data_IF_868251317707
#
_entry.id   IF_868251317707
#
_cell.length_a   1.000
_cell.length_b   1.000
_cell.length_c   1.000
_cell.angle_alpha   90.00
_cell.angle_beta   90.00
_cell.angle_gamma   90.00
#
_symmetry.space_group_name_H-M   'P 1'
#
loop_
_entity.id
_entity.type
_entity.pdbx_description
1 polymer ?
#
# COMPACT_ATOMS: atom_id res chain seq x y z
N UNK A 1 -0.61 -0.44 -21.37
CA UNK A 1 -1.96 -0.26 -20.81
C UNK A 1 -2.99 -1.38 -20.38
N UNK A 2 -3.38 -1.48 -21.31
CA UNK A 2 -4.88 -2.24 -21.91
C UNK A 2 -4.00 -4.10 -21.76
N UNK A 3 -2.86 -4.55 -22.13
CA UNK A 3 -2.14 -5.79 -21.72
C UNK A 3 -2.07 -6.14 -20.54
N UNK A 4 -2.55 -4.97 -19.72
CA UNK A 4 -2.32 -5.77 -17.99
C UNK A 4 -3.70 -5.66 -17.10
N UNK A 5 -4.94 -5.44 -17.89
CA UNK A 5 -5.89 -5.80 -16.81
C UNK A 5 -6.80 -6.41 -16.43
N UNK A 6 -6.31 -7.22 -17.79
CA UNK A 6 -6.60 -8.81 -17.69
C UNK A 6 -5.06 -9.68 -18.37
N UNK A 7 -4.86 -10.58 -17.96
CA UNK A 7 -3.12 -11.12 -18.36
C UNK A 7 -4.00 -11.31 -19.81
N UNK A 8 -2.99 -11.17 -21.29
CA UNK A 8 -3.40 -11.57 -22.21
C UNK A 8 -4.30 -13.03 -22.86
N UNK A 9 -3.63 -14.19 -21.79
CA UNK A 9 -4.01 -15.28 -21.31
C UNK A 9 -5.24 -15.10 -20.85
N UNK A 10 -6.09 -14.61 -19.75
CA UNK A 10 -7.39 -14.32 -19.13
C UNK A 10 -7.92 -13.52 -20.15
N UNK A 11 -7.83 -13.05 -21.06
CA UNK A 11 -8.96 -12.18 -21.87
C UNK A 11 -9.20 -12.86 -22.87
N UNK A 12 -7.98 -13.55 -23.29
CA UNK A 12 -8.23 -14.83 -24.88
C UNK A 12 -8.98 -15.76 -24.50
N UNK A 13 -8.89 -16.10 -22.87
CA UNK A 13 -9.77 -17.11 -22.40
C UNK A 13 -10.95 -16.87 -21.89
N UNK A 14 -11.11 -15.70 -21.43
CA UNK A 14 -12.50 -15.50 -21.37
C UNK A 14 -13.26 -15.15 -21.96
N UNK A 15 -13.24 -14.18 -23.30
CA UNK A 15 -13.66 -14.02 -24.67
C UNK A 15 -13.97 -15.74 -25.63
N UNK A 16 -12.77 -16.45 -25.34
CA UNK A 16 -13.08 -17.66 -26.07
C UNK A 16 -14.78 -18.47 -25.68
N UNK A 17 -14.27 -18.11 -23.98
CA UNK A 17 -15.14 -19.32 -23.21
C UNK A 17 -16.73 -18.51 -23.16
N UNK A 18 -16.77 -17.09 -23.58
CA UNK A 18 -18.03 -16.45 -24.14
C UNK A 18 -18.74 -17.14 -25.16
N UNK A 19 -17.76 -17.02 -26.27
CA UNK A 19 -18.16 -17.21 -27.34
C UNK A 19 -18.54 -18.66 -27.25
N UNK A 20 -17.83 -19.64 -26.47
CA UNK A 20 -18.70 -21.28 -26.79
C UNK A 20 -20.07 -21.36 -25.67
N UNK A 21 -20.46 -20.30 -24.77
CA UNK A 21 -21.89 -20.08 -24.49
C UNK A 21 -22.75 -19.24 -25.33
N UNK A 22 -22.61 -19.08 -26.15
CA UNK A 22 -23.19 -18.46 -27.40
C UNK A 22 -23.39 -17.11 -26.94
N UNK A 23 -22.35 -16.50 -25.99
CA UNK A 23 -22.29 -14.90 -25.61
C UNK A 23 -21.28 -14.33 -26.16
N UNK A 24 -22.03 -12.95 -27.42
CA UNK A 24 -21.36 -12.17 -28.14
C UNK A 24 -20.48 -11.09 -26.83
N UNK A 25 -19.18 -11.42 -26.42
CA UNK A 25 -18.58 -10.04 -25.72
C UNK A 25 -18.41 -9.33 -27.04
N UNK A 26 -18.47 -7.95 -27.33
CA UNK A 26 -17.91 -7.36 -27.51
C UNK A 26 -17.10 -6.34 -26.78
N UNK A 27 -15.61 -6.63 -26.67
CA UNK A 27 -14.13 -5.92 -26.20
C UNK A 27 -14.52 -4.61 -26.17
N UNK A 28 -14.93 -3.82 -27.16
CA UNK A 28 -15.20 -2.55 -27.17
C UNK A 28 -15.80 -2.22 -26.31
N UNK A 29 -17.33 -2.53 -25.72
CA UNK A 29 -18.17 -2.22 -25.17
C UNK A 29 -17.43 -2.40 -23.91
N UNK A 30 -16.91 -3.29 -23.14
CA UNK A 30 -16.40 -3.98 -21.85
C UNK A 30 -15.24 -3.15 -21.23
N UNK A 31 -14.63 -2.80 -22.56
CA UNK A 31 -13.64 -1.85 -22.43
C UNK A 31 -13.96 -0.51 -22.13
N UNK A 32 -15.21 -0.32 -22.65
CA UNK A 32 -15.59 1.55 -22.68
C UNK A 32 -16.26 1.28 -21.14
N UNK A 33 -16.21 0.41 -20.30
CA UNK A 33 -17.19 0.06 -19.04
C UNK A 33 -15.48 0.50 -17.82
N UNK A 34 -14.36 0.15 -18.76
CA UNK A 34 -13.31 0.48 -17.51
C UNK A 34 -12.21 1.08 -17.65
N UNK A 35 -12.67 1.97 -19.03
CA UNK A 35 -11.55 3.23 -19.35
C UNK A 35 -12.33 4.54 -19.23
N UNK A 36 -13.70 4.70 -19.60
CA UNK A 36 -14.49 6.20 -19.33
C UNK A 36 -14.60 6.47 -18.16
N UNK A 37 -14.89 5.62 -17.08
CA UNK A 37 -15.19 5.86 -15.41
C UNK A 37 -14.07 5.71 -14.48
N UNK A 38 -14.03 6.37 -13.37
CA UNK A 38 -12.92 6.49 -12.33
C UNK A 38 -13.20 5.37 -11.36
N UNK A 39 -12.16 4.64 -11.32
CA UNK A 39 -11.84 3.67 -9.77
C UNK A 39 -12.39 2.55 -10.22
N UNK A 40 -12.91 1.56 -9.62
CA UNK A 40 -12.61 -0.05 -10.33
C UNK A 40 -13.67 -0.40 -8.71
N UNK A 41 -14.09 -2.06 -9.30
CA UNK A 41 -15.11 -2.44 -8.36
C UNK A 41 -14.75 -2.92 -7.25
N UNK A 42 -15.76 -3.23 -6.09
CA UNK A 42 -15.83 -4.25 -4.98
C UNK A 42 -16.14 -5.64 -5.53
N UNK A 43 -16.29 -6.51 -5.55
CA UNK A 43 -17.37 -7.40 -5.46
C UNK A 43 -17.40 -8.04 -4.04
N UNK A 44 -18.66 -8.44 -4.09
CA UNK A 44 -18.39 -9.36 -2.68
C UNK A 44 -19.67 -10.23 -3.12
N UNK A 45 -19.45 -11.54 -2.61
CA UNK A 45 -19.55 -13.11 -2.56
C UNK A 45 -20.20 -13.44 -1.47
N UNK A 46 -21.29 -13.36 -1.52
CA UNK A 46 -22.27 -14.23 -0.45
C UNK A 46 -22.63 -15.92 -1.05
N UNK A 47 -22.24 -16.59 0.29
CA UNK A 47 -22.41 -18.11 0.56
C UNK A 47 -23.67 -18.51 0.40
N UNK A 48 -24.84 -18.60 -0.37
CA UNK A 48 -26.70 -18.56 0.43
C UNK A 48 -26.89 -20.18 0.89
N UNK A 49 -26.40 -21.16 0.05
CA UNK A 49 -26.29 -22.46 0.49
C UNK A 49 -25.49 -23.55 0.21
N UNK A 50 -25.38 -24.49 0.30
CA UNK A 50 -24.36 -25.58 -0.34
C UNK A 50 -24.97 -25.22 -1.73
N UNK A 51 -23.81 -25.29 -2.91
CA UNK A 51 -23.98 -25.00 -4.56
C UNK A 51 -24.33 -24.10 -4.93
N UNK A 52 -24.61 -23.08 -3.89
CA UNK A 52 -25.10 -21.28 -4.59
C UNK A 52 -24.70 -20.40 -3.63
N UNK A 53 -23.61 -19.53 -4.64
CA UNK A 53 -23.57 -18.45 -4.01
C UNK A 53 -24.47 -17.14 -4.97
N UNK A 54 -24.43 -15.77 -4.03
CA UNK A 54 -24.99 -14.72 -4.99
C UNK A 54 -23.73 -13.81 -5.12
N UNK A 55 -23.41 -13.15 -6.14
CA UNK A 55 -22.13 -12.10 -6.03
C UNK A 55 -22.77 -11.14 -7.07
N UNK A 56 -22.57 -9.56 -6.03
CA UNK A 56 -22.80 -8.85 -6.34
C UNK A 56 -21.40 -7.33 -6.22
N UNK A 57 -21.71 -6.64 -7.46
CA UNK A 57 -20.89 -5.20 -7.44
C UNK A 57 -20.99 -3.66 -7.06
N UNK A 58 -20.34 -3.39 -6.52
CA UNK A 58 -20.12 -1.93 -6.21
C UNK A 58 -19.14 -0.85 -6.68
N UNK A 59 -18.95 0.57 -6.85
CA UNK A 59 -17.55 1.60 -6.88
C UNK A 59 -17.13 0.76 -5.70
N UNK A 60 -15.27 0.79 -5.75
CA UNK A 60 -14.84 1.04 -4.25
C UNK A 60 -14.55 1.92 -4.15
N UNK A 61 -14.25 2.51 -3.19
CA UNK A 61 -14.03 4.01 -2.59
C UNK A 61 -13.28 3.83 -1.47
N UNK A 62 -12.00 4.31 -0.96
CA UNK A 62 -11.07 4.27 0.09
C UNK A 62 -11.64 4.99 1.27
N UNK A 63 -12.57 6.59 1.01
CA UNK A 63 -13.59 6.49 2.07
C UNK A 63 -14.87 6.47 1.12
N UNK A 64 -15.78 5.80 2.65
CA UNK A 64 -16.99 5.35 1.99
C UNK A 64 -17.89 7.02 2.25
N UNK A 65 -17.26 7.93 2.68
CA UNK A 65 -18.47 8.87 2.80
C UNK A 65 -17.63 9.73 1.93
N UNK A 66 -16.97 9.67 0.67
CA UNK A 66 -16.70 10.78 -0.31
C UNK A 66 -17.95 11.02 -1.27
N UNK A 67 -18.22 12.58 -1.55
CA UNK A 67 -19.32 12.59 -2.08
C UNK A 67 -19.48 11.84 -3.46
N UNK A 68 -20.09 11.44 -4.03
CA UNK A 68 -20.25 10.69 -4.65
C UNK A 68 -21.02 11.48 -5.70
N UNK A 69 -20.28 10.92 -7.33
CA UNK A 69 -20.68 11.67 -8.45
C UNK A 69 -22.06 12.01 -8.72
N UNK A 70 -23.64 12.27 -8.10
CA UNK A 70 -24.37 11.96 -8.57
C UNK A 70 -25.17 10.58 -8.79
N UNK A 71 -26.42 10.52 -9.65
CA UNK A 71 -27.06 10.08 -9.75
C UNK A 71 -26.24 8.37 -10.84
N UNK A 72 -24.42 8.58 -10.97
CA UNK A 72 -23.94 7.73 -12.19
C UNK A 72 -23.89 6.48 -11.66
N UNK A 73 -24.26 5.73 -12.26
CA UNK A 73 -24.55 4.41 -11.88
C UNK A 73 -23.27 3.37 -12.51
N UNK A 74 -22.58 3.43 -11.33
CA UNK A 74 -20.75 2.74 -11.47
C UNK A 74 -21.00 1.53 -11.41
N UNK A 75 -20.81 0.42 -12.70
CA UNK A 75 -20.97 -1.06 -12.96
C UNK A 75 -20.44 -1.15 -13.93
N UNK A 76 -19.37 -2.53 -14.50
CA UNK A 76 -18.13 -3.12 -14.65
C UNK A 76 -19.23 -4.48 -15.39
N UNK A 77 -18.27 -4.98 -16.56
CA UNK A 77 -18.62 -6.26 -16.96
C UNK A 77 -17.35 -6.86 -16.61
N UNK A 78 -17.13 -8.06 -15.30
CA UNK A 78 -16.24 -8.50 -14.54
C UNK A 78 -16.01 -9.94 -15.07
N UNK A 79 -15.09 -10.55 -15.45
CA UNK A 79 -14.47 -11.99 -15.71
C UNK A 79 -14.62 -12.40 -14.08
N UNK A 80 -15.20 -12.88 -14.09
CA UNK A 80 -15.11 -13.37 -12.37
C UNK A 80 -15.16 -14.85 -12.70
N UNK A 81 -13.91 -15.17 -11.48
CA UNK A 81 -13.24 -16.43 -11.22
C UNK A 81 -13.28 -16.95 -10.01
N UNK A 82 -13.62 -18.52 -9.64
CA UNK A 82 -13.88 -19.26 -8.04
C UNK A 82 -13.41 -20.20 -8.63
N UNK A 83 -12.80 -20.08 -6.66
CA UNK A 83 -11.93 -21.76 -6.48
C UNK A 83 -12.83 -22.15 -5.13
N UNK A 84 -12.59 -23.45 -4.53
CA UNK A 84 -13.25 -23.51 -3.18
C UNK A 84 -12.10 -24.51 -3.01
N UNK A 85 -12.98 -25.69 -1.56
CA UNK A 85 -11.89 -26.21 -0.85
C UNK A 85 -11.11 -27.61 -1.81
N UNK A 86 -11.92 -27.61 -2.15
CA UNK A 86 -11.89 -29.00 -3.53
C UNK A 86 -10.87 -28.56 -4.69
N UNK A 87 -10.84 -27.65 -4.95
CA UNK A 87 -9.97 -27.13 -5.79
C UNK A 87 -8.13 -27.18 -5.55
N UNK A 88 -7.93 -28.30 -6.71
CA UNK A 88 -6.42 -28.38 -6.21
C UNK A 88 -5.18 -27.08 -6.53
N UNK A 89 -4.41 -26.69 -5.64
CA UNK A 89 -3.50 -25.79 -5.84
C UNK A 89 -2.90 -25.01 -7.16
N UNK A 90 -2.65 -26.39 -7.52
CA UNK A 90 -1.60 -26.44 -9.10
C UNK A 90 -2.76 -26.21 -10.43
N UNK A 91 -4.47 -26.05 -9.90
CA UNK A 91 -5.41 -25.37 -10.60
C UNK A 91 -6.14 -24.55 -10.56
N UNK A 92 -5.72 -23.62 -9.28
CA UNK A 92 -5.68 -22.21 -9.16
C UNK A 92 -5.37 -21.17 -10.06
N UNK A 93 -4.87 -21.43 -11.46
CA UNK A 93 -4.66 -20.91 -12.46
C UNK A 93 -5.99 -20.85 -13.40
N UNK A 94 -6.46 -20.11 -13.53
CA UNK A 94 -8.23 -20.45 -14.12
C UNK A 94 -7.68 -21.31 -15.57
N UNK A 95 -8.44 -21.99 -15.94
CA UNK A 95 -8.78 -22.70 -17.06
C UNK A 95 -9.67 -21.61 -17.65
N UNK A 96 -9.80 -21.11 -19.46
CA UNK A 96 -10.57 -20.43 -19.89
C UNK A 96 -11.90 -20.75 -19.27
N UNK A 97 -12.20 -21.85 -19.53
CA UNK A 97 -13.28 -22.38 -18.88
C UNK A 97 -14.34 -22.22 -16.98
N UNK A 98 -12.92 -21.40 -16.57
CA UNK A 98 -14.00 -21.43 -15.36
C UNK A 98 -14.10 -19.62 -15.13
N UNK A 99 -14.28 -18.70 -16.27
CA UNK A 99 -14.67 -17.57 -16.30
C UNK A 99 -16.14 -17.33 -16.37
N UNK A 100 -16.80 -16.49 -15.44
CA UNK A 100 -18.04 -16.57 -15.44
C UNK A 100 -17.84 -15.20 -15.61
N UNK A 101 -18.91 -14.36 -16.67
CA UNK A 101 -18.51 -12.85 -17.06
C UNK A 101 -20.40 -12.20 -16.18
N UNK A 102 -20.02 -11.66 -15.58
CA UNK A 102 -20.81 -10.54 -14.27
C UNK A 102 -20.80 -9.19 -15.12
N UNK A 103 -22.29 -9.13 -16.08
CA UNK A 103 -22.92 -8.13 -16.71
C UNK A 103 -22.82 -7.19 -16.14
N UNK A 104 -22.14 -5.85 -16.36
CA UNK A 104 -22.67 -4.20 -16.06
C UNK A 104 -24.41 -4.40 -15.84
N UNK A 105 -25.00 -4.54 -16.37
CA UNK A 105 -26.66 -4.37 -16.47
C UNK A 105 -27.10 -5.12 -14.70
N UNK A 106 -26.31 -5.81 -14.63
CA UNK A 106 -26.99 -6.81 -13.33
C UNK A 106 -25.60 -6.06 -12.15
N UNK A 107 -26.52 -5.40 -11.18
CA UNK A 107 -26.04 -5.49 -10.05
C UNK A 107 -25.62 -6.53 -8.67
N UNK A 108 -26.58 -7.95 -9.14
CA UNK A 108 -26.01 -8.87 -8.76
C UNK A 108 -26.44 -10.12 -9.30
N UNK A 109 -25.62 -11.31 -9.03
CA UNK A 109 -26.02 -12.77 -9.79
C UNK A 109 -25.91 -13.77 -8.92
N UNK A 110 -26.53 -14.88 -9.47
CA UNK A 110 -26.51 -16.13 -8.82
C UNK A 110 -25.91 -16.74 -9.64
N UNK A 111 -24.94 -17.81 -8.92
CA UNK A 111 -24.28 -18.66 -9.49
C UNK A 111 -24.41 -20.17 -8.78
N UNK A 112 -25.01 -20.97 -9.35
CA UNK A 112 -25.41 -22.13 -9.13
C UNK A 112 -24.35 -22.88 -9.68
N UNK A 113 -23.24 -24.21 -8.76
CA UNK A 113 -22.35 -24.98 -8.93
C UNK A 113 -22.01 -26.26 -7.66
N UNK A 114 -21.57 -27.36 -8.77
CA UNK A 114 -21.70 -28.54 -7.21
C UNK A 114 -20.68 -28.39 -6.57
N UNK A 115 -20.52 -28.48 -5.11
CA UNK A 115 -19.27 -28.43 -4.34
C UNK A 115 -19.38 -26.94 -4.26
N UNK A 116 -19.46 -26.42 -4.28
CA UNK A 116 -20.02 -24.85 -3.30
C UNK A 116 -19.85 -24.77 -1.98
N UNK A 117 -19.35 -24.56 -0.80
CA UNK A 117 -19.81 -24.62 0.28
C UNK A 117 -20.69 -24.31 1.07
N UNK A 118 -21.79 -24.68 1.68
CA UNK A 118 -22.50 -22.97 2.44
C UNK A 118 -22.05 -22.40 3.91
N UNK A 119 -22.94 -21.38 3.94
CA UNK A 119 -22.11 -20.30 4.93
C UNK A 119 -22.17 -21.15 6.91
N UNK A 120 -22.82 -22.51 6.52
CA UNK A 120 -22.89 -23.30 8.12
C UNK A 120 -21.45 -24.09 7.82
N UNK A 121 -20.61 -24.57 6.74
CA UNK A 121 -19.79 -24.94 5.92
C UNK A 121 -17.91 -24.20 6.50
N UNK A 122 -18.26 -24.04 7.98
CA UNK A 122 -17.24 -22.91 8.28
C UNK A 122 -15.71 -23.28 7.87
N UNK A 123 -15.35 -24.54 7.95
CA UNK A 123 -14.22 -25.15 7.77
C UNK A 123 -13.82 -25.40 6.00
N UNK A 124 -14.91 -25.00 5.34
CA UNK A 124 -14.46 -24.66 3.79
C UNK A 124 -14.86 -23.45 3.50
N UNK A 125 -13.76 -22.81 2.57
CA UNK A 125 -13.80 -22.02 1.78
C UNK A 125 -14.25 -21.83 0.09
N UNK A 126 -14.74 -20.11 -0.27
CA UNK A 126 -14.96 -20.13 -1.57
C UNK A 126 -13.77 -18.45 -2.01
N UNK A 127 -13.14 -18.82 -2.53
CA UNK A 127 -12.10 -17.45 -3.17
C UNK A 127 -11.97 -17.22 -4.68
N UNK A 128 -12.32 -16.29 -4.78
CA UNK A 128 -12.65 -15.38 -6.19
C UNK A 128 -11.49 -14.38 -6.55
N UNK A 129 -11.58 -14.03 -7.97
CA UNK A 129 -10.45 -13.37 -8.55
C UNK A 129 -8.74 -14.93 -8.66
N UNK A 130 -9.04 -15.80 -8.48
CA UNK A 130 -8.23 -17.10 -8.40
C UNK A 130 -7.05 -16.68 -9.22
N UNK A 131 -5.82 -16.09 -8.64
CA UNK A 131 -4.68 -16.03 -9.30
C UNK A 131 -4.60 -14.41 -9.34
N UNK A 132 -5.88 -13.55 -9.00
CA UNK A 132 -5.57 -12.49 -8.56
C UNK A 132 -5.36 -11.46 -10.48
N UNK A 133 -6.57 -11.77 -11.14
CA UNK A 133 -6.05 -11.43 -12.95
C UNK A 133 -7.29 -10.27 -13.02
N UNK A 134 -8.01 -10.14 -12.30
CA UNK A 134 -8.96 -9.21 -12.63
C UNK A 134 -8.63 -8.00 -11.80
N UNK A 135 -8.97 -6.79 -12.51
CA UNK A 135 -8.79 -5.41 -12.09
C UNK A 135 -9.83 -4.83 -10.78
N UNK A 136 -10.32 -5.79 -9.52
CA UNK A 136 -11.58 -5.64 -9.27
C UNK A 136 -11.07 -6.08 -7.59
N UNK A 137 -11.51 -5.59 -6.37
CA UNK A 137 -11.43 -6.60 -5.19
C UNK A 137 -12.66 -7.22 -4.98
N UNK A 138 -12.25 -8.09 -3.98
CA UNK A 138 -13.19 -9.63 -3.63
C UNK A 138 -13.62 -8.63 -1.78
N UNK A 139 -14.76 -9.23 -2.13
CA UNK A 139 -15.41 -9.26 -0.36
C UNK A 139 -16.11 -10.53 -0.51
N UNK A 140 -16.39 -11.27 0.53
CA UNK A 140 -16.99 -12.19 0.63
C UNK A 140 -18.00 -11.84 2.20
N UNK A 141 -18.92 -13.04 2.53
CA UNK A 141 -19.96 -12.97 3.65
C UNK A 141 -18.99 -13.13 4.61
N UNK A 142 -19.52 -13.43 6.32
CA UNK A 142 -19.13 -12.94 7.32
C UNK A 142 -18.23 -14.57 7.70
N UNK A 143 -18.97 -15.58 6.87
CA UNK A 143 -18.63 -17.14 7.44
C UNK A 143 -17.65 -17.32 6.63
N UNK A 144 -17.54 -17.11 5.20
CA UNK A 144 -16.80 -17.22 4.15
C UNK A 144 -15.42 -16.59 4.68
N UNK A 145 -15.11 -14.93 4.85
CA UNK A 145 -14.59 -14.13 5.28
C UNK A 145 -15.05 -14.54 6.85
N UNK A 146 -14.03 -13.77 7.98
CA UNK A 146 -14.42 -13.67 9.21
C UNK A 146 -15.45 -12.80 9.32
N UNK A 147 -15.61 -11.94 8.57
CA UNK A 147 -16.94 -10.45 7.84
C UNK A 147 -16.16 -9.47 7.04
N UNK A 148 -17.28 -8.50 6.80
CA UNK A 148 -17.67 -7.11 6.33
C UNK A 148 -16.30 -6.58 7.30
N UNK A 149 -14.48 -6.97 7.06
CA UNK A 149 -13.45 -7.39 8.24
C UNK A 149 -13.62 -5.74 9.72
N UNK A 150 -13.51 -6.14 10.24
CA UNK A 150 -13.44 -5.44 11.67
C UNK A 150 -12.26 -5.26 11.49
N UNK A 151 -11.47 -4.37 11.54
CA UNK A 151 -9.51 -4.58 11.87
C UNK A 151 -9.30 -5.92 12.57
N UNK A 152 -9.81 -6.15 13.72
CA UNK A 152 -9.45 -7.68 14.12
C UNK A 152 -9.34 -9.14 13.40
N UNK A 153 -10.19 -8.74 12.08
CA UNK A 153 -10.24 -10.24 11.17
C UNK A 153 -9.15 -9.81 10.43
N UNK A 154 -9.14 -8.60 9.69
CA UNK A 154 -7.74 -8.20 9.04
C UNK A 154 -6.73 -8.56 9.68
N UNK A 155 -6.67 -8.55 10.82
CA UNK A 155 -5.18 -8.63 11.68
C UNK A 155 -5.04 -9.81 12.18
N UNK A 156 -6.61 -10.57 12.03
CA UNK A 156 -5.76 -12.38 13.03
C UNK A 156 -5.49 -12.88 11.01
N UNK A 157 -6.12 -12.40 9.86
CA UNK A 157 -5.39 -12.74 8.65
C UNK A 157 -4.20 -12.93 8.58
N UNK A 158 -3.39 -12.17 9.24
CA UNK A 158 -1.96 -12.12 9.30
C UNK A 158 -1.20 -12.93 10.69
N UNK A 159 -2.17 -13.64 11.27
CA UNK A 159 -1.54 -14.18 12.32
C UNK A 159 -0.70 -15.66 11.41
N UNK A 160 -1.06 -15.88 10.62
CA UNK A 160 -0.14 -17.00 10.13
C UNK A 160 1.10 -16.85 9.01
N UNK A 161 1.35 -15.40 9.01
CA UNK A 161 2.94 -15.32 8.57
C UNK A 161 4.15 -15.62 9.40
N UNK A 162 4.12 -16.23 10.76
CA UNK A 162 5.11 -16.51 11.20
C UNK A 162 5.67 -17.71 10.26
N UNK A 163 4.03 -18.52 9.59
CA UNK A 163 4.52 -19.88 9.40
C UNK A 163 4.29 -19.26 7.48
N UNK A 164 4.54 -18.42 7.51
CA UNK A 164 5.18 -18.55 5.77
C UNK A 164 6.43 -17.99 4.97
N UNK A 165 6.81 -18.64 4.03
CA UNK A 165 7.69 -18.67 3.72
C UNK A 165 8.25 -17.93 2.82
N UNK A 166 7.07 -17.73 1.89
CA UNK A 166 6.88 -16.88 0.01
C UNK A 166 6.96 -15.44 0.29
N UNK A 167 7.88 -15.14 -0.71
CA UNK A 167 7.60 -13.34 -0.53
C UNK A 167 6.86 -13.12 -1.31
N UNK A 168 5.57 -13.59 -1.95
CA UNK A 168 4.28 -12.83 -2.33
C UNK A 168 3.37 -12.15 -0.88
N UNK A 169 3.13 -13.51 -0.03
CA UNK A 169 2.63 -12.78 1.36
C UNK A 169 2.76 -11.74 1.76
N UNK A 170 4.48 -12.14 2.33
CA UNK A 170 4.92 -11.20 2.63
C UNK A 170 5.02 -10.22 2.39
N UNK A 171 5.20 -9.42 0.77
CA UNK A 171 5.18 -8.21 0.82
C UNK A 171 3.86 -7.76 0.86
N UNK A 172 2.71 -8.29 -0.03
CA UNK A 172 1.42 -7.86 0.77
C UNK A 172 1.35 -7.39 1.78
N UNK A 173 1.69 -7.76 3.03
CA UNK A 173 1.42 -8.04 4.62
C UNK A 173 2.41 -6.63 4.75
N UNK A 174 3.61 -6.66 4.68
CA UNK A 174 4.79 -5.63 4.82
C UNK A 174 3.83 -4.36 4.09
N UNK A 175 3.80 -4.27 3.34
CA UNK A 175 3.11 -2.98 2.62
C UNK A 175 2.19 -2.26 3.25
N UNK A 176 1.16 -3.45 3.68
CA UNK A 176 0.29 -2.92 4.47
C UNK A 176 0.20 -2.43 6.13
N UNK A 177 1.28 -3.15 6.67
CA UNK A 177 1.86 -3.03 8.08
C UNK A 177 2.26 -1.86 7.78
N UNK A 178 3.59 -1.57 7.28
CA UNK A 178 4.02 0.16 7.01
C UNK A 178 2.98 1.31 6.78
N UNK A 179 1.81 0.90 6.10
CA UNK A 179 1.03 1.96 6.22
C UNK A 179 0.07 2.29 8.00
N UNK A 180 -0.36 1.05 8.58
CA UNK A 180 -0.51 0.97 9.76
C UNK A 180 0.39 1.80 10.49
N UNK A 181 1.72 1.14 10.56
CA UNK A 181 2.91 1.94 11.26
C UNK A 181 2.89 3.60 11.33
N UNK A 182 2.47 3.70 10.01
CA UNK A 182 3.32 5.03 9.34
C UNK A 182 1.74 6.22 10.34
N UNK A 183 0.64 5.23 10.42
CA UNK A 183 -1.00 5.88 11.38
C UNK A 183 -0.27 5.74 12.84
N UNK A 184 0.88 5.22 13.57
CA UNK A 184 1.33 5.41 15.20
C UNK A 184 2.50 6.84 14.78
N UNK A 185 1.95 6.93 16.19
CA UNK A 185 3.26 8.00 16.77
C UNK A 185 4.55 7.06 17.41
N UNK A 186 5.71 6.96 17.53
CA UNK A 186 6.69 6.59 18.13
C UNK A 186 6.65 6.58 19.03
N UNK A 187 6.00 7.81 20.02
CA UNK A 187 6.29 7.48 21.52
C UNK A 187 4.56 7.26 21.87
N UNK A 188 3.96 6.51 21.14
CA UNK A 188 2.76 5.81 21.33
C UNK A 188 3.13 4.91 22.10
N UNK A 189 2.55 4.18 23.44
CA UNK A 189 2.35 3.18 23.26
C UNK A 189 1.98 1.54 23.15
N UNK A 190 1.00 1.90 21.82
CA UNK A 190 0.59 1.09 20.50
C UNK A 190 1.63 0.86 19.44
N UNK A 191 2.74 1.77 19.67
CA UNK A 191 3.58 1.47 18.47
C UNK A 191 5.10 0.10 19.26
N UNK A 192 4.38 0.29 20.39
CA UNK A 192 5.45 -0.66 21.38
C UNK A 192 5.21 -2.15 21.22
N UNK A 193 4.05 -1.91 20.99
CA UNK A 193 2.93 -2.89 20.97
C UNK A 193 3.26 -3.65 19.26
N UNK A 194 2.91 -3.12 18.64
CA UNK A 194 3.30 -3.41 17.03
C UNK A 194 4.56 -4.10 16.72
N UNK A 195 5.53 -3.05 17.70
CA UNK A 195 7.07 -3.55 16.62
C UNK A 195 7.30 -4.78 17.78
N UNK A 196 6.47 -5.23 18.84
CA UNK A 196 6.78 -6.50 19.76
C UNK A 196 5.95 -7.38 18.72
N UNK A 197 4.74 -7.43 18.36
CA UNK A 197 4.16 -8.41 17.43
C UNK A 197 5.12 -8.92 15.77
N UNK A 198 5.68 -7.81 15.40
CA UNK A 198 6.13 -7.50 14.36
C UNK A 198 7.72 -8.23 14.22
N UNK A 199 7.95 -8.27 15.61
CA UNK A 199 9.75 -8.98 15.91
C UNK A 199 9.34 -9.97 16.01
N UNK A 200 7.86 -10.35 16.45
CA UNK A 200 7.50 -12.41 16.49
C UNK A 200 7.18 -12.55 15.56
N UNK A 201 6.29 -11.75 14.49
CA UNK A 201 6.08 -12.37 12.86
C UNK A 201 7.38 -12.90 12.24
N UNK A 202 7.72 -11.76 12.37
CA UNK A 202 9.18 -11.75 11.67
C UNK A 202 10.90 -12.91 12.00
N UNK A 203 10.56 -13.35 13.48
CA UNK A 203 11.49 -13.94 13.93
C UNK A 203 12.13 -14.98 13.87
N UNK A 204 11.12 -16.07 12.79
CA UNK A 204 11.55 -17.21 12.11
C UNK A 204 11.96 -17.06 10.67
N UNK A 205 12.06 -16.13 9.71
CA UNK A 205 12.30 -15.75 8.57
C UNK A 205 13.56 -15.15 9.03
N UNK A 206 13.79 -14.31 10.07
CA UNK A 206 15.08 -13.83 10.27
C UNK A 206 16.30 -14.47 10.42
N UNK A 207 15.85 -15.79 11.62
CA UNK A 207 16.62 -16.90 11.99
C UNK A 207 17.33 -17.93 10.80
N UNK A 208 16.24 -17.95 10.08
CA UNK A 208 16.54 -18.60 9.03
C UNK A 208 17.59 -17.90 7.95
N UNK A 209 18.02 -16.80 7.53
CA UNK A 209 19.34 -16.02 7.28
C UNK A 209 20.41 -16.34 8.04
N UNK A 210 21.32 -16.97 7.69
CA UNK A 210 22.62 -17.58 8.45
C UNK A 210 23.66 -16.53 8.79
N UNK A 211 23.37 -16.41 10.07
CA UNK A 211 24.46 -15.65 11.11
C UNK A 211 25.89 -15.34 10.71
N UNK A 212 25.96 -16.15 9.96
CA UNK A 212 27.59 -15.81 8.88
C UNK A 212 27.73 -14.25 8.00
N UNK A 213 26.58 -14.13 7.73
CA UNK A 213 26.56 -12.59 7.10
C UNK A 213 26.65 -11.31 8.58
N UNK A 214 26.52 -11.29 9.53
CA UNK A 214 26.36 -10.51 10.54
C UNK A 214 28.12 -9.98 10.53
N UNK A 215 28.79 -10.56 10.60
CA UNK A 215 30.24 -10.29 11.29
C UNK A 215 31.02 -9.20 10.50
N UNK A 216 31.21 -9.53 8.82
CA UNK A 216 32.04 -9.38 7.88
C UNK A 216 31.19 -8.43 6.65
N UNK A 217 30.30 -8.06 7.37
CA UNK A 217 29.61 -7.01 6.64
C UNK A 217 29.85 -5.05 6.86
N UNK A 218 30.50 -5.42 8.01
CA UNK A 218 30.68 -3.91 8.88
C UNK A 218 32.20 -3.40 7.93
N UNK A 219 33.21 -4.08 7.80
CA UNK A 219 33.95 -3.53 7.10
C UNK A 219 34.22 -3.40 5.70
N UNK A 220 33.46 -3.70 4.96
CA UNK A 220 33.35 -3.56 3.71
C UNK A 220 32.06 -3.17 2.93
N UNK A 221 31.80 -2.17 3.14
CA UNK A 221 30.34 -1.62 2.10
C UNK A 221 30.28 -2.18 0.57
N UNK A 222 31.19 -2.77 -0.14
CA UNK A 222 31.34 -3.32 -1.22
C UNK A 222 30.70 -5.15 -1.19
N UNK A 223 30.66 -5.46 0.22
CA UNK A 223 30.25 -6.58 0.12
C UNK A 223 28.40 -6.94 0.46
N UNK A 224 27.79 -6.05 0.98
CA UNK A 224 26.95 -5.93 1.32
C UNK A 224 25.87 -6.00 -0.21
N UNK A 225 25.13 -7.37 -0.21
CA UNK A 225 24.37 -7.70 -1.19
C UNK A 225 23.03 -6.15 -1.63
N UNK A 226 22.92 -6.01 -2.78
CA UNK A 226 22.34 -4.71 -3.45
C UNK A 226 20.90 -4.85 -3.13
N UNK A 227 20.28 -5.60 -2.88
CA UNK A 227 19.18 -6.15 -1.99
C UNK A 227 18.64 -5.91 -0.65
N UNK A 228 20.02 -5.54 0.27
CA UNK A 228 19.75 -5.14 1.78
C UNK A 228 20.59 -3.96 2.09
N UNK A 229 21.23 -3.39 1.09
CA UNK A 229 21.95 -1.80 1.10
C UNK A 229 20.94 -0.96 1.86
N UNK A 230 20.05 -0.74 1.58
CA UNK A 230 19.05 0.33 2.19
C UNK A 230 19.19 -0.23 3.37
N UNK A 231 18.03 -1.04 3.60
CA UNK A 231 17.86 -1.35 5.33
C UNK A 231 19.37 -1.52 5.95
N UNK A 232 20.56 -2.18 5.39
CA UNK A 232 21.42 -1.78 5.90
C UNK A 232 22.14 -0.17 6.50
N UNK A 233 22.47 0.55 5.49
CA UNK A 233 22.36 1.83 5.79
C UNK A 233 21.43 2.61 6.44
N UNK A 234 20.63 2.39 6.48
CA UNK A 234 19.38 2.98 7.44
C UNK A 234 19.47 3.22 8.52
N UNK A 235 19.80 1.25 9.09
CA UNK A 235 19.93 0.88 10.12
C UNK A 235 20.98 1.41 11.36
N UNK A 236 22.23 1.75 10.04
CA UNK A 236 23.67 2.28 10.33
C UNK A 236 23.02 3.47 10.94
N UNK A 237 22.89 3.99 9.92
CA UNK A 237 22.75 5.52 10.63
C UNK A 237 21.83 6.20 11.60
N UNK A 238 20.77 5.15 11.74
CA UNK A 238 19.58 5.38 12.66
C UNK A 238 20.71 4.81 13.95
N UNK A 239 21.42 4.47 14.36
CA UNK A 239 22.20 4.33 15.59
C UNK A 239 23.21 4.70 15.81
N UNK A 240 23.62 5.43 14.02
CA UNK A 240 25.03 5.73 14.29
C UNK A 240 25.39 6.99 14.96
N UNK A 241 26.53 7.68 14.55
CA UNK A 241 26.93 8.76 15.25
C UNK A 241 26.77 9.97 14.21
N UNK A 242 27.40 11.40 14.88
CA UNK A 242 27.96 12.51 12.88
C UNK A 242 28.95 11.99 12.38
N UNK A 243 29.90 11.09 12.93
CA UNK A 243 30.91 10.65 12.40
C UNK A 243 30.71 9.46 11.12
N UNK A 244 29.66 8.38 11.91
CA UNK A 244 28.78 7.94 10.30
C UNK A 244 28.22 8.28 9.42
N UNK A 245 27.72 9.26 9.96
CA UNK A 245 26.24 10.14 8.64
C UNK A 245 27.93 10.56 7.84
N UNK A 246 28.74 11.55 8.49
CA UNK A 246 29.55 12.54 7.40
C UNK A 246 30.00 11.20 6.54
N UNK A 247 31.27 9.92 6.68
CA UNK A 247 31.18 9.38 6.24
C UNK A 247 30.19 8.95 4.72
N UNK A 248 29.02 8.24 5.44
CA UNK A 248 28.02 7.67 4.31
C UNK A 248 27.38 8.91 3.70
N UNK A 249 27.73 10.46 4.04
CA UNK A 249 27.79 11.39 3.01
C UNK A 249 28.98 11.55 2.23
N UNK A 250 29.84 11.56 2.35
CA UNK A 250 31.23 11.69 1.57
C UNK A 250 30.84 10.19 0.55
N UNK A 251 30.65 8.96 1.18
CA UNK A 251 30.27 8.01 -0.13
C UNK A 251 29.28 8.62 -1.26
N UNK A 252 27.75 9.21 -0.46
CA UNK A 252 27.14 9.60 -1.59
C UNK A 252 27.65 10.83 -2.39
N UNK A 253 28.38 11.55 -2.10
CA UNK A 253 29.06 12.68 -3.23
C UNK A 253 30.40 12.07 -4.44
N UNK A 254 30.87 10.51 -3.64
CA UNK A 254 31.74 9.77 -4.57
C UNK A 254 30.71 8.64 -5.53
N UNK A 255 29.35 8.49 -5.47
CA UNK A 255 28.70 7.49 -6.03
C UNK A 255 28.26 8.09 -7.36
N UNK A 256 28.76 7.50 -8.58
CA UNK A 256 28.85 7.44 -9.87
C UNK A 256 27.32 6.80 -10.03
N UNK A 257 26.73 5.42 -9.62
CA UNK A 257 25.97 5.16 -9.72
C UNK A 257 24.36 5.78 -9.51
N UNK A 258 23.09 5.90 -10.23
CA UNK A 258 21.55 6.73 -9.44
C UNK A 258 21.38 6.34 -8.70
N UNK A 259 21.30 4.67 -9.22
CA UNK A 259 20.53 3.77 -7.99
C UNK A 259 20.99 3.85 -6.72
N UNK A 260 22.12 3.94 -6.65
CA UNK A 260 23.02 3.46 -5.40
C UNK A 260 23.15 5.03 -4.77
N UNK A 261 23.58 5.87 -5.55
CA UNK A 261 23.29 7.04 -5.07
C UNK A 261 21.95 7.93 -3.89
N UNK A 262 20.69 7.23 -5.16
CA UNK A 262 19.28 7.27 -4.36
C UNK A 262 19.23 6.66 -2.78
N UNK A 263 19.75 5.47 -2.97
CA UNK A 263 19.76 4.76 -1.47
C UNK A 263 20.89 5.38 -0.55
N UNK A 264 21.78 5.63 -0.60
CA UNK A 264 22.49 6.55 0.56
C UNK A 264 21.66 7.69 0.81
N UNK A 265 21.14 8.92 -0.35
CA UNK A 265 20.73 9.69 -0.29
C UNK A 265 19.44 9.23 0.95
N UNK A 266 18.63 8.65 0.87
CA UNK A 266 17.39 7.88 1.88
C UNK A 266 18.10 7.77 2.66
N UNK A 267 19.31 6.66 3.25
CA UNK A 267 20.08 6.67 3.73
C UNK A 267 20.30 7.41 5.26
N UNK A 268 20.63 8.41 4.53
CA UNK A 268 21.04 9.51 5.46
C UNK A 268 20.04 10.34 6.54
N UNK A 269 18.76 9.81 5.38
CA UNK A 269 17.37 10.61 5.88
C UNK A 269 17.31 9.79 7.61
N UNK A 270 17.74 8.57 8.06
CA UNK A 270 17.48 7.33 8.46
C UNK A 270 17.71 8.35 10.12
N UNK A 271 18.60 9.14 10.09
CA UNK A 271 19.31 9.70 11.36
C UNK A 271 18.38 9.88 12.43
N UNK A 272 18.18 9.94 13.82
CA UNK A 272 17.32 10.53 14.67
C UNK A 272 17.95 12.00 15.56
N UNK A 273 19.23 12.49 14.66
CA UNK A 273 19.63 13.78 15.13
C UNK A 273 18.51 14.61 13.91
N UNK A 274 17.91 15.37 14.78
CA UNK A 274 16.79 16.50 14.21
C UNK A 274 17.77 17.28 13.88
N UNK A 275 19.04 17.89 14.22
CA UNK A 275 19.93 19.35 13.86
C UNK A 275 20.29 18.27 12.62
N UNK A 276 20.84 17.11 11.90
CA UNK A 276 21.13 16.98 10.47
C UNK A 276 19.95 16.49 9.57
N UNK A 277 19.04 16.42 10.35
CA UNK A 277 17.49 16.59 9.16
C UNK A 277 17.51 17.82 8.60
N UNK A 278 17.36 19.01 9.95
CA UNK A 278 17.23 20.09 9.24
C UNK A 278 18.97 20.83 8.22
N UNK A 279 19.74 20.12 8.62
CA UNK A 279 20.95 20.28 7.88
C UNK A 279 20.59 19.72 6.26
N UNK A 280 20.03 18.47 6.73
CA UNK A 280 19.95 17.84 5.04
C UNK A 280 19.04 18.57 4.64
N UNK A 281 17.81 18.73 4.78
CA UNK A 281 17.05 19.85 4.04
C UNK A 281 17.36 21.09 3.37
N UNK A 282 18.27 21.90 4.33
CA UNK A 282 18.95 22.69 3.64
C UNK A 282 19.90 22.38 2.42
N UNK A 283 20.62 21.57 2.34
CA UNK A 283 21.35 20.50 0.94
C UNK A 283 21.04 20.04 0.32
N UNK A 284 18.84 19.67 0.41
CA UNK A 284 18.57 19.22 -0.75
C UNK A 284 17.94 20.84 -1.36
N UNK A 285 18.20 22.31 -1.37
CA UNK A 285 17.83 23.28 -1.67
C UNK A 285 18.98 23.57 -2.31
N UNK A 286 20.25 23.23 -2.47
CA UNK A 286 21.55 23.89 -2.68
C UNK A 286 22.28 22.41 -3.57
N UNK A 287 21.93 23.09 -5.22
CA UNK A 287 22.62 22.19 -6.49
C UNK A 287 24.35 21.58 -6.20
N UNK A 288 24.67 22.44 -5.25
CA UNK A 288 25.99 21.70 -5.21
C UNK A 288 26.30 20.39 -4.29
N UNK A 289 25.62 20.47 -3.24
CA UNK A 289 25.60 19.25 -2.32
C UNK A 289 24.21 18.06 -2.99
N UNK A 290 23.28 18.55 -3.01
CA UNK A 290 21.95 17.97 -4.06
C UNK A 290 21.47 17.71 -5.41
N UNK A 291 21.77 16.85 -5.73
CA UNK A 291 21.04 17.42 -7.62
C UNK A 291 19.71 17.67 -7.53
N UNK A 292 19.22 18.21 -8.16
CA UNK A 292 18.33 19.30 -8.07
C UNK A 292 16.67 18.40 -8.60
N UNK A 293 17.22 17.23 -9.38
CA UNK A 293 15.97 16.25 -9.37
C UNK A 293 15.56 15.50 -8.33
N UNK A 294 16.65 15.57 -7.44
CA UNK A 294 16.82 14.73 -6.04
C UNK A 294 16.13 15.31 -4.82
N UNK A 295 16.25 16.38 -5.14
CA UNK A 295 16.38 17.26 -3.96
C UNK A 295 14.20 16.98 -3.28
N UNK A 296 14.00 17.54 -3.68
CA UNK A 296 12.63 16.50 -3.94
C UNK A 296 11.86 15.34 -2.89
N UNK A 297 12.96 14.52 -3.22
CA UNK A 297 13.00 13.03 -2.83
C UNK A 297 13.70 13.04 -1.43
N UNK A 298 14.76 13.84 -1.16
CA UNK A 298 15.49 14.03 0.42
C UNK A 298 14.05 14.94 1.01
N UNK A 299 13.49 15.71 1.00
CA UNK A 299 12.57 16.52 1.62
C UNK A 299 11.14 15.16 1.70
N UNK A 300 10.97 14.43 0.78
CA UNK A 300 10.26 13.46 1.68
C UNK A 300 10.64 12.10 1.80
N UNK A 301 11.91 11.99 1.56
CA UNK A 301 12.78 11.15 2.74
C UNK A 301 12.93 11.31 4.43
N UNK A 302 13.08 12.88 4.63
CA UNK A 302 12.87 13.52 6.04
C UNK A 302 12.01 13.25 6.57
N UNK A 303 10.82 13.24 5.59
CA UNK A 303 9.46 13.79 6.17
C UNK A 303 8.81 12.17 6.76
N UNK A 304 9.57 11.05 6.01
CA UNK A 304 8.92 9.98 6.35
C UNK A 304 9.76 9.12 7.30
N UNK A 305 10.61 9.82 7.74
CA UNK A 305 11.54 9.98 9.19
C UNK A 305 10.55 10.39 10.53
N UNK A 306 10.01 9.78 11.50
CA UNK A 306 9.37 10.09 12.75
C UNK A 306 10.23 11.52 13.56
N UNK A 307 10.99 11.60 13.21
CA UNK A 307 11.85 12.52 14.18
C UNK A 307 11.98 14.04 12.90
N UNK A 308 11.92 13.92 11.32
CA UNK A 308 11.45 14.37 10.80
C UNK A 308 10.44 15.26 9.99
N UNK A 309 9.51 14.40 10.04
CA UNK A 309 7.83 14.89 10.10
C UNK A 309 7.54 16.08 9.76
N UNK A 310 7.85 17.09 11.42
CA UNK A 310 7.20 18.15 11.92
C UNK A 310 8.32 18.90 10.85
N UNK A 311 9.90 18.80 11.34
CA UNK A 311 10.52 19.55 10.49
C UNK A 311 10.61 19.53 9.31
N UNK A 312 10.64 18.67 8.00
CA UNK A 312 10.18 19.11 6.65
C UNK A 312 8.90 19.52 6.53
N UNK A 313 7.91 19.53 7.19
CA UNK A 313 6.63 20.54 7.08
C UNK A 313 6.29 22.21 7.45
N UNK A 314 7.34 22.21 8.65
CA UNK A 314 7.59 23.45 8.61
C UNK A 314 8.99 24.24 7.57
N UNK A 315 9.71 23.37 6.90
CA UNK A 315 10.73 23.95 6.51
C UNK A 315 10.28 24.12 4.86
N UNK A 316 9.10 23.28 4.33
CA UNK A 316 8.23 23.66 3.64
C UNK A 316 7.63 24.68 3.76
N UNK A 317 6.99 25.12 4.34
CA UNK A 317 5.82 26.28 4.60
C UNK A 317 7.30 27.34 4.98
N UNK A 318 8.20 27.23 5.62
CA UNK A 318 8.98 28.68 5.95
C UNK A 318 9.72 28.54 4.20
N UNK A 319 10.42 27.90 3.58
CA UNK A 319 11.25 28.04 1.86
C UNK A 319 10.41 27.67 0.66
N UNK A 320 8.78 27.72 1.22
CA UNK A 320 7.40 27.82 -0.28
C UNK A 320 7.98 28.38 -1.54
N UNK A 321 8.41 29.93 -0.88
CA UNK A 321 9.00 30.43 -2.34
C UNK A 321 10.38 30.17 -3.18
N UNK A 322 10.77 29.83 -2.20
CA UNK A 322 11.87 28.88 -3.42
C UNK A 322 11.85 27.50 -3.99
N UNK A 323 10.61 27.13 -3.24
CA UNK A 323 10.19 25.28 -3.61
C UNK A 323 9.63 26.03 -4.76
N UNK A 324 8.67 26.80 -4.84
CA UNK A 324 7.69 27.74 -5.59
C UNK A 324 8.60 27.97 -7.12
N UNK A 325 9.61 28.62 -6.81
CA UNK A 325 10.50 29.29 -8.08
C UNK A 325 11.18 28.10 -8.20
N UNK A 326 11.44 26.88 -7.88
CA UNK A 326 12.68 26.53 -8.35
C UNK A 326 11.53 24.61 -8.89
N UNK A 327 10.19 25.05 -8.25
CA UNK A 327 9.89 23.44 -8.77
C UNK A 327 8.34 23.75 -9.16
N UNK A 328 7.65 25.10 -8.81
CA UNK A 328 6.51 25.17 -9.14
C UNK A 328 6.22 25.41 -10.77
N UNK A 329 6.75 25.31 -11.77
CA UNK A 329 6.59 25.02 -12.82
C UNK A 329 5.88 23.87 -13.60
N UNK A 330 6.28 22.49 -12.45
CA UNK A 330 6.18 21.56 -13.06
C UNK A 330 5.19 20.88 -12.03
N UNK A 331 3.42 20.55 -12.23
CA UNK A 331 2.72 19.83 -11.05
C UNK A 331 3.09 18.90 -10.97
N UNK A 332 3.70 17.66 -11.62
CA UNK A 332 4.02 16.36 -10.92
C UNK A 332 5.41 16.99 -9.58
N UNK A 333 6.12 17.40 -9.77
CA UNK A 333 6.70 17.80 -8.80
C UNK A 333 6.28 18.37 -7.31
N UNK A 334 5.60 19.64 -7.76
CA UNK A 334 4.87 19.84 -6.62
C UNK A 334 4.02 18.42 -6.02
N UNK A 335 3.19 18.16 -6.49
CA UNK A 335 1.85 16.77 -5.91
C UNK A 335 2.83 15.26 -5.56
N UNK A 336 4.13 15.55 -6.13
CA UNK A 336 5.17 14.76 -5.36
C UNK A 336 5.78 15.41 -4.18
N UNK A 337 5.70 16.78 -3.83
CA UNK A 337 6.19 16.96 -2.94
C UNK A 337 5.26 17.21 -1.41
N UNK A 338 4.28 17.25 -2.02
CA UNK A 338 3.10 17.45 -1.16
C UNK A 338 2.56 16.23 -0.43
N UNK A 339 2.40 15.27 -1.45
CA UNK A 339 1.70 13.98 -1.49
C UNK A 339 2.58 13.44 -0.26
N UNK A 340 4.21 13.56 -0.37
CA UNK A 340 5.32 12.58 0.16
C UNK A 340 5.41 13.40 1.48
N UNK A 341 5.39 14.63 1.68
CA UNK A 341 5.90 15.58 2.95
C UNK A 341 4.45 14.92 3.81
N UNK A 342 3.28 14.93 3.22
CA UNK A 342 1.61 15.09 4.34
C UNK A 342 1.37 13.51 4.35
N UNK A 343 2.39 12.53 3.72
CA UNK A 343 2.15 11.39 4.01
C UNK A 343 2.31 10.76 5.00
N UNK A 344 2.87 10.94 5.77
CA UNK A 344 2.87 10.44 7.27
C UNK A 344 1.71 11.68 8.55
N UNK A 345 0.99 12.25 7.77
CA UNK A 345 0.03 13.30 8.30
C UNK A 345 -1.43 12.23 8.40
N UNK A 346 -1.80 12.42 10.10
CA UNK A 346 -2.72 11.50 10.76
C UNK A 346 -3.40 12.13 11.99
N UNK A 347 -3.24 13.52 12.01
CA UNK A 347 -4.06 14.48 13.03
C UNK A 347 -4.87 15.05 12.52
N UNK A 348 -5.65 15.92 13.31
CA UNK A 348 -6.54 16.98 12.86
C UNK A 348 -6.19 18.36 12.80
N UNK A 349 -5.18 18.43 13.38
CA UNK A 349 -4.63 19.80 13.27
C UNK A 349 -3.18 19.34 12.25
N UNK A 350 -2.74 18.59 11.38
CA UNK A 350 -2.17 18.61 10.32
C UNK A 350 -2.96 18.61 9.20
N UNK A 351 -4.33 18.42 9.42
CA UNK A 351 -5.19 18.14 8.46
C UNK A 351 -5.42 19.84 8.45
N UNK A 352 -5.67 20.42 9.70
CA UNK A 352 -6.20 21.43 9.48
C UNK A 352 -4.86 22.75 8.85
N UNK A 353 -3.73 22.59 9.08
CA UNK A 353 -2.52 23.86 8.64
C UNK A 353 -2.43 23.04 7.24
N UNK A 354 -2.64 21.71 6.85
CA UNK A 354 -2.81 21.39 5.40
C UNK A 354 -3.46 21.97 4.70
N UNK A 355 -4.91 22.02 5.05
CA UNK A 355 -6.07 23.11 4.58
C UNK A 355 -5.99 24.55 4.42
N UNK A 356 -5.07 25.09 5.60
CA UNK A 356 -5.01 26.21 5.69
C UNK A 356 -4.04 26.75 4.42
N UNK A 357 -3.06 25.68 4.70
CA UNK A 357 -1.65 26.60 3.55
C UNK A 357 -2.30 26.26 2.50
N UNK A 358 -2.83 25.72 1.90
CA UNK A 358 -3.70 25.40 0.38
C UNK A 358 -4.46 26.64 0.47
N UNK A 359 -5.63 27.13 0.90
CA UNK A 359 -6.35 28.21 1.16
C UNK A 359 -5.38 29.31 1.00
N UNK A 360 -4.45 29.86 1.38
CA UNK A 360 -3.04 30.45 1.03
C UNK A 360 -2.40 30.21 -0.08
N UNK A 361 -2.55 29.05 -0.67
CA UNK A 361 -1.73 29.08 -2.05
C UNK A 361 -2.50 28.43 -2.83
N UNK A 362 -3.46 29.44 -3.51
CA UNK A 362 -4.65 28.76 -4.37
C UNK A 362 -3.84 28.23 -5.67
N UNK A 363 -2.78 28.64 -6.11
CA UNK A 363 -2.53 28.47 -7.33
C UNK A 363 -1.32 26.86 -7.10
N UNK A 364 -1.93 26.15 -6.18
CA UNK A 364 -1.14 24.91 -6.18
C UNK A 364 -2.01 24.01 -5.29
N UNK A 365 -3.48 24.50 -5.28
CA UNK A 365 -4.78 23.71 -4.55
C UNK A 365 -4.96 22.39 -5.23
N UNK A 366 -4.72 22.19 -6.60
CA UNK A 366 -4.57 20.81 -7.48
C UNK A 366 -3.70 20.06 -7.28
N UNK A 367 -2.44 20.43 -6.62
CA UNK A 367 -1.39 20.00 -6.04
C UNK A 367 -0.86 19.20 -4.99
N UNK A 368 -1.88 19.57 -4.14
CA UNK A 368 -2.78 19.72 -2.80
C UNK A 368 -3.34 18.93 -2.36
N UNK A 369 -4.84 18.55 -3.07
CA UNK A 369 -5.81 18.05 -3.08
C UNK A 369 -5.87 16.51 -2.57
N UNK A 370 -4.75 15.82 -3.47
CA UNK A 370 -4.47 14.28 -2.95
C UNK A 370 -4.39 13.84 -1.68
N UNK A 371 -3.38 15.04 -0.86
CA UNK A 371 -2.74 15.11 -0.27
C UNK A 371 -3.56 15.43 1.26
N UNK A 372 -4.40 16.54 0.86
CA UNK A 372 -5.39 17.19 2.01
C UNK A 372 -6.86 16.00 2.15
N UNK A 373 -6.71 15.40 1.18
CA UNK A 373 -8.27 13.84 1.21
C UNK A 373 -7.18 12.70 2.00
N UNK A 374 -6.14 12.59 1.96
CA UNK A 374 -5.60 11.58 2.28
C UNK A 374 -5.28 11.39 3.28
N UNK A 375 -4.89 12.65 3.90
CA UNK A 375 -4.61 13.03 5.40
C UNK A 375 -6.26 13.49 6.17
N UNK A 376 -7.33 13.23 5.06
CA UNK A 376 -8.40 13.12 5.98
C UNK A 376 -9.26 12.40 6.22
N UNK A 377 -8.76 11.14 5.02
CA UNK A 377 -8.95 9.63 5.22
C UNK A 377 -8.44 9.12 6.46
N UNK A 378 -6.64 9.41 7.10
CA UNK A 378 -5.77 9.14 7.89
C UNK A 378 -6.12 9.69 9.19
N UNK A 379 -7.13 10.77 9.27
CA UNK A 379 -7.68 11.11 10.63
C UNK A 379 -9.02 10.26 10.88
N UNK A 380 -9.58 9.90 10.22
CA UNK A 380 -11.19 9.57 10.35
C UNK A 380 -10.57 8.22 10.50
N UNK A 381 -9.44 7.35 9.66
CA UNK A 381 -8.93 5.96 10.29
C UNK A 381 -8.51 5.76 11.52
N UNK A 382 -7.75 7.08 12.44
CA UNK A 382 -7.43 7.01 13.39
C UNK A 382 -8.14 6.99 14.78
N UNK A 383 -9.14 7.96 14.41
CA UNK A 383 -10.46 7.98 15.02
C UNK A 383 -11.58 6.95 15.27
N UNK A 384 -11.17 5.94 14.43
CA UNK A 384 -11.94 4.83 14.04
C UNK A 384 -11.65 3.68 14.65
N UNK A 385 -10.40 3.37 14.26
CA UNK A 385 -9.63 2.01 14.32
C UNK A 385 -8.65 2.01 15.20
N UNK A 386 -7.69 3.11 15.71
CA UNK A 386 -6.22 3.20 16.40
C UNK A 386 -6.56 1.92 17.48
N UNK A 387 -7.87 2.11 18.13
CA UNK A 387 -8.29 1.62 19.62
C UNK A 387 -8.35 0.22 19.65
N UNK A 388 -9.23 0.08 18.46
CA UNK A 388 -9.29 -1.77 18.17
C UNK A 388 -7.58 -2.15 17.86
N UNK A 389 -7.15 -1.24 17.03
CA UNK A 389 -5.85 -2.26 16.65
C UNK A 389 -5.15 -2.73 18.26
N UNK A 390 -5.21 -0.90 18.75
CA UNK A 390 -4.31 -1.20 20.07
C UNK A 390 -5.10 -2.28 21.29
N UNK A 391 -6.03 -2.80 21.22
CA UNK A 391 -6.89 -3.74 21.65
C UNK A 391 -6.22 -5.25 21.49
N UNK A 392 -6.23 -5.31 19.80
CA UNK A 392 -5.91 -6.48 19.25
C UNK A 392 -4.71 -6.62 19.71
N UNK A 393 -3.46 -6.20 19.34
CA UNK A 393 -2.25 -5.81 19.66
C UNK A 393 -2.14 -6.51 20.76
N UNK A 394 -2.24 -6.32 22.30
CA UNK A 394 -2.65 -6.79 23.39
C UNK A 394 -2.65 -7.75 23.33
N UNK A 395 -4.32 -8.40 22.94
CA UNK A 395 -4.71 -9.84 23.05
C UNK A 395 -3.74 -10.56 22.23
N UNK A 396 -2.78 -10.32 20.69
CA UNK A 396 -2.51 -10.89 20.16
C UNK A 396 -1.01 -11.12 21.19
N UNK A 397 -0.39 -10.29 21.91
CA UNK A 397 0.90 -10.44 22.51
C UNK A 397 1.00 -11.31 24.20
N UNK A 398 -0.46 -11.26 24.59
CA UNK A 398 -0.61 -12.00 25.94
C UNK A 398 -1.37 -12.98 25.53
N UNK A 399 -1.47 -13.56 24.18
CA UNK A 399 -2.03 -15.39 24.08
C UNK A 399 -0.43 -15.91 24.01
N UNK A 400 0.84 -16.00 24.16
CA UNK A 400 2.08 -16.33 23.68
C UNK A 400 2.43 -16.24 25.34
#
# INVERSE_FOLDING_TARGET
>A
MVKFFLGKATFEKGIKAAAEDGLSVNVTDVMRGWTVQNNFPVVMVTRDSPGQITVSQSRYLLDQNTETDGNQTHMWDIPFTIANTSTHIADVDPNPRDVIWLSREKKEVTIVEQGLPGPEETDEWVLANTGCYGYYRVNYDVTNWSGRLNYTIALDTIGYLQRETKYLPWYAAVTELAELRDMMSVDDPIYKEFSTFMQRQTSRIFNTFDPSMNATLLEELDRILVDIRNTFYCTAITNGTQEDWDFVFERYLQEGTGSERDRLRSALACTRNGNILDTLMEMALNSSYIREQDAIGTLVAVAGNPYGTDRAWEFVKTNFPKLKDRFGATLFNMKRLFSGVAAPFHTEDKLQELEEFSKQNPDFSVQMADAIAETRANVRWVDTNLQLVHDWLQQENAAV
#
